data_IF_562580796397
#
_entry.id   IF_562580796397
#
_cell.length_a   1.000
_cell.length_b   1.000
_cell.length_c   1.000
_cell.angle_alpha   90.00
_cell.angle_beta   90.00
_cell.angle_gamma   90.00
#
_symmetry.space_group_name_H-M   'P 1'
#
loop_
_entity.id
_entity.type
_entity.pdbx_description
1 polymer ?
#
# COMPACT_ATOMS: atom_id res chain seq x y z
N UNK A 1 24.02 -0.86 -6.32
CA UNK A 1 23.38 0.57 -5.57
C UNK A 1 23.42 -0.72 -4.00
N UNK A 2 24.85 -0.08 -3.08
CA UNK A 2 24.36 -0.85 -2.43
C UNK A 2 23.60 -0.23 -1.55
N UNK A 3 22.86 -1.19 -0.60
CA UNK A 3 21.65 -0.90 0.32
C UNK A 3 22.56 -0.43 1.44
N UNK A 4 21.30 0.45 1.88
CA UNK A 4 22.00 1.46 2.90
C UNK A 4 22.11 0.65 4.28
N UNK A 5 23.60 0.38 4.95
CA UNK A 5 23.94 -0.78 6.19
C UNK A 5 23.35 -0.02 7.10
N UNK A 6 22.58 -0.35 7.76
CA UNK A 6 22.17 -0.10 9.27
C UNK A 6 23.13 -0.84 10.09
N UNK A 7 23.21 -0.06 11.48
CA UNK A 7 24.14 -0.28 12.29
C UNK A 7 23.54 0.13 13.71
N UNK A 8 23.57 -0.74 14.59
CA UNK A 8 23.18 -0.96 16.12
C UNK A 8 24.51 -0.53 17.25
N UNK A 9 24.14 -0.04 18.15
CA UNK A 9 25.52 0.14 19.28
C UNK A 9 24.36 -0.90 20.00
N UNK A 10 25.12 -2.05 20.74
CA UNK A 10 24.90 -2.75 21.80
C UNK A 10 25.54 -2.43 23.20
N UNK A 11 24.79 -2.70 24.58
CA UNK A 11 25.73 -2.71 25.95
C UNK A 11 26.09 -4.08 26.00
N UNK A 12 26.79 -3.51 27.20
CA UNK A 12 27.35 -5.13 27.67
C UNK A 12 26.57 -6.07 28.38
N UNK A 13 25.10 -5.94 28.48
CA UNK A 13 24.09 -6.57 29.08
C UNK A 13 23.47 -7.36 27.90
N UNK A 14 24.09 -6.90 26.60
CA UNK A 14 23.78 -7.38 25.07
C UNK A 14 21.79 -6.77 24.66
N UNK A 15 21.66 -5.59 25.20
CA UNK A 15 20.52 -4.86 25.12
C UNK A 15 20.95 -3.98 23.50
N UNK A 16 20.10 -3.44 22.37
CA UNK A 16 20.30 -2.48 21.93
C UNK A 16 19.99 -0.88 22.37
N UNK A 17 20.75 -0.02 22.23
CA UNK A 17 20.75 0.87 22.94
C UNK A 17 20.77 1.89 21.78
N UNK A 18 20.97 2.30 20.63
CA UNK A 18 20.74 2.59 19.57
C UNK A 18 20.46 1.92 18.24
N UNK A 19 20.17 2.46 17.28
CA UNK A 19 20.41 1.95 16.22
C UNK A 19 20.17 3.15 14.88
N UNK A 20 21.01 3.17 13.85
CA UNK A 20 21.92 4.52 12.53
C UNK A 20 21.55 4.04 11.88
N UNK A 21 20.41 4.88 10.65
CA UNK A 21 20.67 4.77 9.45
C UNK A 21 21.90 5.16 8.64
N UNK A 22 22.79 6.16 9.21
CA UNK A 22 23.86 6.50 9.05
C UNK A 22 24.38 7.07 10.67
N UNK A 23 26.31 6.64 10.72
CA UNK A 23 26.30 7.21 12.20
C UNK A 23 26.80 9.23 12.24
N UNK A 24 26.04 9.18 13.46
CA UNK A 24 26.11 10.55 13.97
C UNK A 24 27.42 10.98 13.86
N UNK A 25 28.04 12.43 13.55
CA UNK A 25 29.26 13.08 13.38
C UNK A 25 30.20 12.39 14.41
N UNK A 26 29.56 11.99 15.98
CA UNK A 26 30.39 11.69 17.27
C UNK A 26 29.99 10.51 17.75
N UNK A 27 30.61 9.65 18.01
CA UNK A 27 30.08 8.42 19.49
C UNK A 27 31.19 7.81 20.05
N UNK A 28 30.28 8.09 21.19
CA UNK A 28 31.21 8.04 22.68
C UNK A 28 30.75 6.24 22.92
N UNK A 29 32.26 5.68 22.45
CA UNK A 29 31.73 3.83 22.94
C UNK A 29 33.11 3.45 23.94
N UNK A 30 33.02 2.71 25.00
CA UNK A 30 33.86 2.66 26.06
C UNK A 30 34.88 3.93 26.21
N UNK A 31 34.25 5.29 26.79
CA UNK A 31 34.33 6.84 26.92
C UNK A 31 35.87 6.91 25.71
N UNK A 32 35.85 6.31 24.55
CA UNK A 32 36.46 6.91 23.39
C UNK A 32 35.64 7.60 22.67
N UNK A 33 35.71 8.86 21.83
CA UNK A 33 34.86 9.28 20.88
C UNK A 33 35.26 8.35 19.38
N UNK A 34 34.34 8.42 18.72
CA UNK A 34 34.93 8.11 17.29
C UNK A 34 34.00 8.89 16.60
N UNK A 35 34.25 9.44 15.12
CA UNK A 35 34.15 10.22 14.21
C UNK A 35 33.30 9.41 13.56
N UNK A 36 32.81 10.12 12.13
CA UNK A 36 31.87 9.67 11.34
C UNK A 36 32.49 8.66 10.59
N UNK A 37 33.80 9.62 10.23
CA UNK A 37 34.66 8.60 9.17
C UNK A 37 35.41 7.88 9.34
N UNK A 38 35.72 7.73 10.57
CA UNK A 38 36.25 6.82 11.48
C UNK A 38 35.73 5.73 11.55
N UNK A 39 34.29 5.36 11.71
CA UNK A 39 33.34 4.43 11.88
C UNK A 39 33.05 4.00 10.07
N UNK A 40 32.57 4.61 9.45
CA UNK A 40 32.55 4.37 8.03
C UNK A 40 34.04 3.88 7.49
N UNK A 41 34.94 4.04 7.70
CA UNK A 41 36.38 3.34 7.46
C UNK A 41 36.54 2.04 7.89
N UNK A 42 36.08 1.89 8.80
CA UNK A 42 36.80 0.78 9.95
C UNK A 42 35.86 -0.30 9.25
N UNK A 43 36.89 -1.39 9.34
CA UNK A 43 36.00 -2.74 9.00
C UNK A 43 34.97 -3.01 9.56
N UNK A 44 33.95 -4.14 9.39
CA UNK A 44 33.04 -4.97 9.80
C UNK A 44 33.22 -6.10 11.22
N UNK A 45 34.96 -6.40 11.05
CA UNK A 45 35.06 -6.96 12.35
C UNK A 45 35.46 -6.08 13.49
N UNK A 46 36.08 -5.07 13.40
CA UNK A 46 36.36 -4.30 13.58
C UNK A 46 35.10 -3.76 14.55
N UNK A 47 34.66 -2.98 13.73
CA UNK A 47 32.60 -2.98 14.43
C UNK A 47 32.37 -3.88 15.31
N UNK A 48 31.94 -4.73 15.10
CA UNK A 48 31.89 -6.05 16.18
C UNK A 48 32.25 -5.87 17.59
N UNK A 49 34.00 -5.74 17.39
CA UNK A 49 34.70 -5.57 18.31
C UNK A 49 34.11 -4.47 19.68
N UNK A 50 33.64 -3.20 18.71
CA UNK A 50 33.17 -2.18 19.34
C UNK A 50 31.50 -2.37 19.82
N UNK A 51 31.00 -3.59 20.04
CA UNK A 51 29.46 -3.68 19.67
C UNK A 51 28.96 -2.98 19.30
N UNK A 52 29.44 -2.64 17.62
CA UNK A 52 28.30 -1.83 16.32
C UNK A 52 28.29 -3.43 15.74
N UNK A 53 26.76 -3.79 15.69
CA UNK A 53 25.98 -4.31 14.80
C UNK A 53 25.82 -4.37 13.84
N UNK A 54 25.55 -5.09 12.55
CA UNK A 54 24.90 -4.58 11.60
C UNK A 54 23.24 -5.25 11.77
N UNK A 55 22.49 -4.23 11.22
CA UNK A 55 20.97 -4.60 11.31
C UNK A 55 20.71 -5.26 10.55
N UNK A 56 19.58 -6.52 10.69
CA UNK A 56 19.02 -6.91 9.64
C UNK A 56 17.40 -6.64 9.58
N UNK A 57 17.07 -5.75 8.31
CA UNK A 57 15.97 -4.75 8.30
C UNK A 57 14.99 -6.08 8.42
N UNK A 58 13.59 -5.77 8.68
CA UNK A 58 12.80 -6.78 8.75
C UNK A 58 11.43 -5.86 7.57
N UNK A 59 11.25 -7.05 6.57
CA UNK A 59 10.28 -6.59 6.09
C UNK A 59 8.93 -5.71 6.26
N UNK A 60 8.94 -4.48 5.55
CA UNK A 60 7.77 -3.58 6.07
C UNK A 60 6.78 -4.23 5.76
N UNK A 61 5.25 -4.11 6.97
CA UNK A 61 3.79 -4.40 6.88
C UNK A 61 3.50 -2.82 5.47
N UNK A 62 2.84 -3.65 4.43
CA UNK A 62 2.04 -2.83 3.76
C UNK A 62 0.78 -2.11 3.96
N UNK A 63 1.47 -0.58 4.56
CA UNK A 63 0.65 0.58 5.31
C UNK A 63 -0.62 0.95 4.57
N UNK A 64 -0.67 0.25 3.57
CA UNK A 64 -2.72 0.38 2.64
C UNK A 64 -3.37 -0.81 3.41
N UNK A 65 -2.93 -1.71 4.09
CA UNK A 65 -4.01 -2.47 4.25
C UNK A 65 -3.61 -2.61 6.30
N UNK A 66 -2.25 -2.60 6.64
CA UNK A 66 -2.22 -2.78 7.94
C UNK A 66 -1.67 -1.71 8.66
N UNK A 67 -1.77 -1.55 10.07
CA UNK A 67 -1.29 -0.18 11.00
C UNK A 67 0.07 -1.08 11.96
N UNK A 68 1.20 -0.44 11.79
CA UNK A 68 2.46 -1.08 12.17
C UNK A 68 2.55 -0.73 13.41
N UNK A 69 2.92 -1.89 14.21
CA UNK A 69 4.04 -1.06 15.79
C UNK A 69 5.33 -0.42 15.30
N UNK A 70 5.97 0.30 16.18
CA UNK A 70 6.76 0.53 15.78
C UNK A 70 8.33 -0.33 16.32
N UNK A 71 8.96 -0.27 15.29
CA UNK A 71 10.28 -1.35 15.38
C UNK A 71 11.05 -1.94 16.17
N UNK A 72 10.45 -2.89 16.70
CA UNK A 72 11.89 -3.27 18.16
C UNK A 72 13.24 -4.38 17.53
N UNK A 73 14.18 -3.98 18.11
CA UNK A 73 15.27 -4.69 17.94
C UNK A 73 16.33 -5.51 18.79
N UNK A 74 16.18 -6.82 18.45
CA UNK A 74 17.39 -7.83 19.32
C UNK A 74 18.44 -8.29 18.75
N UNK A 75 19.17 -8.51 19.64
CA UNK A 75 20.86 -8.68 19.22
C UNK A 75 20.23 -10.81 19.03
N UNK A 76 21.04 -11.24 17.85
CA UNK A 76 20.99 -12.11 17.28
C UNK A 76 22.37 -12.68 17.02
N UNK A 77 22.97 -13.58 17.83
CA UNK A 77 24.82 -13.52 17.29
C UNK A 77 25.42 -12.12 17.28
N UNK A 78 26.27 -12.15 16.24
CA UNK A 78 26.98 -11.06 15.52
C UNK A 78 26.03 -9.89 14.54
N UNK A 79 24.52 -10.14 14.91
CA UNK A 79 23.91 -8.85 14.02
C UNK A 79 22.74 -8.59 15.29
N UNK A 80 21.77 -7.45 15.18
CA UNK A 80 20.57 -7.39 15.42
C UNK A 80 19.39 -6.92 14.36
N UNK A 81 18.51 -8.06 14.92
CA UNK A 81 17.52 -8.35 13.82
C UNK A 81 16.12 -6.99 14.07
N UNK A 82 16.00 -6.63 13.41
CA UNK A 82 14.81 -5.38 13.27
C UNK A 82 13.54 -6.35 13.35
N UNK A 83 12.52 -5.90 14.39
CA UNK A 83 11.35 -6.80 13.80
C UNK A 83 9.63 -5.36 13.89
N UNK A 84 9.05 -5.94 13.09
CA UNK A 84 8.47 -5.20 12.79
C UNK A 84 6.71 -5.94 13.10
N UNK A 85 6.10 -5.82 13.56
CA UNK A 85 4.59 -6.33 14.08
C UNK A 85 3.73 -5.32 13.92
N UNK A 86 2.23 -6.25 13.48
CA UNK A 86 0.94 -5.56 13.18
C UNK A 86 0.34 -5.08 14.44
N UNK A 87 0.03 -3.86 14.78
CA UNK A 87 -0.77 -3.37 15.46
C UNK A 87 -2.10 -3.73 15.10
N UNK A 88 -2.76 -3.34 13.85
CA UNK A 88 -4.25 -3.43 13.53
C UNK A 88 -4.25 -3.82 12.00
N UNK A 89 -5.03 -4.22 11.54
CA UNK A 89 -5.66 -4.11 10.62
C UNK A 89 -6.76 -2.67 10.23
N UNK A 90 -6.21 -2.39 8.74
CA UNK A 90 -7.59 -0.83 8.96
C UNK A 90 -8.95 -1.66 8.55
N UNK A 91 -9.43 -0.60 8.67
CA UNK A 91 -11.57 -1.25 8.50
C UNK A 91 -11.12 -1.34 7.43
N UNK A 92 -12.19 -2.25 7.02
CA UNK A 92 -12.54 -2.82 5.47
C UNK A 92 -13.81 -1.88 5.72
N UNK A 93 -14.91 -1.91 6.74
CA UNK A 93 -16.28 -1.06 6.55
C UNK A 93 -16.25 0.27 7.27
N UNK A 94 -17.02 0.51 6.65
CA UNK A 94 -17.36 2.34 6.90
C UNK A 94 -17.69 2.28 8.47
N UNK A 95 -17.30 3.51 9.43
CA UNK A 95 -17.52 3.11 10.55
C UNK A 95 -17.75 4.79 11.23
N UNK A 96 -18.64 5.25 11.74
CA UNK A 96 -18.82 6.14 12.01
C UNK A 96 -17.69 6.92 12.63
N UNK A 97 -17.41 8.41 12.64
CA UNK A 97 -16.70 9.08 12.72
C UNK A 97 -16.69 9.74 14.42
N UNK A 98 -15.64 9.30 15.44
CA UNK A 98 -15.90 10.16 17.25
C UNK A 98 -14.36 10.67 17.11
N UNK A 99 -14.94 11.55 18.37
CA UNK A 99 -13.79 12.63 18.70
C UNK A 99 -13.16 11.67 19.49
N UNK A 100 -12.48 12.52 20.70
CA UNK A 100 -10.91 11.58 21.57
C UNK A 100 -12.34 11.35 22.70
N UNK A 101 -13.57 11.58 22.74
CA UNK A 101 -14.14 11.17 24.41
C UNK A 101 -15.30 10.14 23.65
N UNK A 102 -15.11 10.09 22.41
CA UNK A 102 -16.28 8.90 21.61
C UNK A 102 -17.52 9.10 21.15
N UNK A 103 -17.81 10.47 20.80
CA UNK A 103 -18.98 11.29 20.75
C UNK A 103 -18.68 10.94 19.35
N UNK A 104 -20.01 10.76 18.28
CA UNK A 104 -20.47 10.79 17.01
C UNK A 104 -19.83 12.32 16.63
N UNK A 105 -19.27 12.40 15.44
CA UNK A 105 -18.56 13.44 14.73
C UNK A 105 -20.07 14.26 13.63
N UNK A 106 -19.86 14.94 13.51
CA UNK A 106 -21.24 15.27 12.36
C UNK A 106 -20.55 16.19 11.65
N UNK A 107 -20.95 16.58 10.19
CA UNK A 107 -20.67 17.27 9.17
C UNK A 107 -21.22 18.65 9.63
N UNK A 108 -20.62 19.53 8.91
CA UNK A 108 -20.98 21.22 9.16
C UNK A 108 -22.51 21.54 9.23
N UNK A 109 -23.23 21.12 8.83
CA UNK A 109 -24.58 20.85 8.74
C UNK A 109 -25.30 20.32 10.32
N UNK A 110 -24.17 20.11 11.15
CA UNK A 110 -24.79 19.50 12.39
C UNK A 110 -25.76 18.03 12.55
N UNK A 111 -25.69 17.61 11.32
CA UNK A 111 -27.08 16.66 11.08
C UNK A 111 -26.82 15.63 10.99
N UNK A 112 -26.28 15.54 9.06
CA UNK A 112 -25.22 14.68 8.94
C UNK A 112 -23.62 13.90 9.54
N UNK A 113 -24.40 12.91 9.90
CA UNK A 113 -22.85 12.04 10.65
C UNK A 113 -21.45 11.88 9.59
N UNK A 114 -20.91 11.88 10.08
CA UNK A 114 -19.25 12.12 9.85
C UNK A 114 -19.01 10.56 9.59
N UNK A 115 -18.39 9.95 8.46
CA UNK A 115 -18.17 8.13 8.25
C UNK A 115 -16.62 8.30 8.15
N UNK A 116 -15.92 7.81 8.78
CA UNK A 116 -14.79 7.28 8.14
C UNK A 116 -15.02 6.22 7.58
N UNK A 117 -14.61 6.31 6.34
CA UNK A 117 -14.64 4.91 4.74
C UNK A 117 -13.57 4.46 5.09
N UNK A 118 -14.06 3.16 5.15
CA UNK A 118 -13.63 1.65 4.99
C UNK A 118 -12.30 1.89 4.22
N UNK A 119 -11.88 0.64 3.92
CA UNK A 119 -11.01 0.10 2.56
C UNK A 119 -11.65 -0.14 1.25
N UNK A 120 -13.12 -0.97 1.53
CA UNK A 120 -14.14 -1.32 0.70
C UNK A 120 -14.65 0.05 -0.20
N UNK A 121 -15.26 1.07 0.64
CA UNK A 121 -15.55 1.57 0.35
C UNK A 121 -14.59 2.60 -1.11
N UNK A 122 -13.75 3.05 -0.24
CA UNK A 122 -12.24 3.32 -1.29
C UNK A 122 -12.23 2.72 -2.54
N UNK A 123 -11.96 1.40 -2.53
CA UNK A 123 -12.23 0.43 -3.33
C UNK A 123 -13.00 0.44 -4.22
N UNK A 124 -14.12 0.61 -3.89
CA UNK A 124 -15.77 1.02 -4.76
C UNK A 124 -15.61 2.14 -5.65
N UNK A 125 -15.27 2.55 -5.02
CA UNK A 125 -14.47 4.61 -5.75
C UNK A 125 -13.63 4.96 -6.45
N UNK A 126 -12.85 4.03 -6.33
CA UNK A 126 -11.44 3.85 -7.36
C UNK A 126 -12.04 3.63 -8.49
N UNK A 127 -12.71 1.97 -8.51
CA UNK A 127 -13.27 1.28 -9.43
C UNK A 127 -14.15 2.16 -10.30
N UNK A 128 -15.02 2.90 -9.72
CA UNK A 128 -16.10 3.61 -10.40
C UNK A 128 -15.20 4.95 -11.08
N UNK A 129 -14.29 5.39 -10.57
CA UNK A 129 -13.48 6.41 -11.44
C UNK A 129 -12.80 5.88 -12.37
N UNK A 130 -12.30 4.41 -12.66
CA UNK A 130 -11.98 3.96 -13.77
C UNK A 130 -12.74 3.52 -14.85
N UNK A 131 -14.10 3.27 -14.30
CA UNK A 131 -15.21 2.44 -15.35
C UNK A 131 -15.54 4.13 -16.30
N UNK A 132 -15.79 5.13 -15.41
CA UNK A 132 -15.84 6.58 -15.82
C UNK A 132 -14.92 6.85 -16.71
N UNK A 133 -13.46 6.74 -16.72
CA UNK A 133 -12.22 6.88 -17.53
C UNK A 133 -12.36 5.63 -18.56
N UNK A 134 -12.77 4.39 -18.76
CA UNK A 134 -13.43 4.09 -19.93
C UNK A 134 -14.34 4.26 -20.42
N UNK A 135 -15.25 5.13 -19.98
CA UNK A 135 -16.89 5.39 -20.71
C UNK A 135 -16.50 6.25 -21.50
N UNK A 136 -15.81 7.66 -21.12
CA UNK A 136 -15.87 9.21 -20.97
C UNK A 136 -15.54 9.67 -22.62
N UNK A 137 -14.30 8.29 -22.96
CA UNK A 137 -13.93 8.50 -24.35
C UNK A 137 -14.67 8.25 -25.70
N UNK A 138 -16.03 8.17 -24.91
CA UNK A 138 -16.99 7.85 -26.12
C UNK A 138 -18.48 8.89 -25.94
N UNK A 139 -18.38 9.56 -24.66
CA UNK A 139 -19.70 10.77 -24.91
C UNK A 139 -19.64 11.53 -25.79
N UNK A 140 -19.37 11.86 -26.80
CA UNK A 140 -19.46 12.57 -28.18
C UNK A 140 -20.22 11.95 -28.99
N UNK A 141 -20.05 10.42 -28.80
CA UNK A 141 -21.30 9.35 -29.82
C UNK A 141 -22.04 9.55 -29.06
N UNK A 142 -23.06 9.89 -27.93
CA UNK A 142 -23.89 10.37 -27.54
C UNK A 142 -24.52 11.71 -27.49
N UNK A 143 -23.33 12.64 -27.75
CA UNK A 143 -23.94 13.79 -28.55
C UNK A 143 -24.26 13.63 -29.64
N UNK A 144 -23.48 12.89 -30.36
CA UNK A 144 -23.78 12.82 -31.91
C UNK A 144 -25.16 12.13 -31.82
N UNK A 145 -25.72 11.18 -31.37
CA UNK A 145 -27.02 10.26 -31.50
C UNK A 145 -27.86 11.71 -30.91
N UNK A 146 -28.00 12.29 -30.12
CA UNK A 146 -29.09 13.10 -29.83
C UNK A 146 -28.61 14.48 -30.82
N UNK A 147 -27.83 14.80 -31.44
CA UNK A 147 -27.76 16.40 -32.21
C UNK A 147 -27.85 15.85 -33.49
N UNK A 148 -27.06 14.62 -34.27
CA UNK A 148 -27.48 14.67 -35.49
C UNK A 148 -28.22 12.88 -36.01
N UNK A 149 -28.54 12.35 -35.01
CA UNK A 149 -29.71 11.19 -35.11
C UNK A 149 -28.66 10.09 -35.61
N UNK A 150 -26.92 10.75 -34.90
CA UNK A 150 -26.59 9.30 -35.91
C UNK A 150 -26.27 8.12 -35.09
N UNK A 151 -26.59 6.87 -35.25
CA UNK A 151 -26.58 5.60 -34.33
C UNK A 151 -25.28 5.50 -33.97
N UNK A 152 -24.89 5.41 -32.77
CA UNK A 152 -23.64 4.90 -32.02
C UNK A 152 -23.67 3.29 -32.80
N UNK A 153 -22.32 3.06 -32.96
CA UNK A 153 -21.91 1.63 -33.38
C UNK A 153 -22.19 0.39 -32.38
N UNK A 154 -22.56 -0.71 -33.02
CA UNK A 154 -22.89 -1.57 -31.80
C UNK A 154 -22.17 -2.33 -31.13
N UNK A 155 -20.57 -2.26 -31.31
CA UNK A 155 -19.46 -2.87 -30.91
C UNK A 155 -18.96 -1.86 -29.43
N UNK A 156 -19.63 -0.68 -29.65
CA UNK A 156 -19.38 0.68 -28.41
C UNK A 156 -20.12 0.31 -27.67
N UNK A 157 -21.61 0.29 -27.79
CA UNK A 157 -22.28 -0.21 -26.78
C UNK A 157 -22.25 -1.49 -26.03
N UNK A 158 -21.98 -2.04 -26.89
CA UNK A 158 -21.63 -3.89 -26.46
C UNK A 158 -20.54 -3.40 -25.00
N UNK A 159 -19.32 -2.76 -25.78
CA UNK A 159 -18.25 -2.74 -24.85
C UNK A 159 -19.00 -1.74 -23.29
N UNK A 160 -19.44 -0.58 -23.90
CA UNK A 160 -20.14 0.13 -22.64
C UNK A 160 -20.92 -0.49 -21.69
N UNK A 161 -21.51 -1.18 -22.29
CA UNK A 161 -22.32 -2.53 -21.50
C UNK A 161 -21.51 -3.18 -20.37
N UNK A 162 -20.24 -3.66 -21.03
CA UNK A 162 -19.35 -4.83 -20.83
C UNK A 162 -18.31 -4.17 -19.54
N UNK A 163 -18.04 -3.16 -20.11
CA UNK A 163 -17.37 -1.85 -18.84
C UNK A 163 -18.71 -1.56 -17.04
N UNK A 164 -19.45 -1.51 -17.57
CA UNK A 164 -20.73 -1.67 -16.39
C UNK A 164 -20.91 -2.90 -15.60
N UNK A 165 -21.03 -3.93 -16.25
CA UNK A 165 -20.71 -4.66 -15.77
C UNK A 165 -19.63 -5.39 -14.74
N UNK A 166 -18.52 -5.41 -15.46
CA UNK A 166 -17.30 -5.73 -14.84
C UNK A 166 -17.17 -4.34 -13.38
N UNK A 167 -17.54 -3.57 -13.58
CA UNK A 167 -17.86 -2.34 -12.39
C UNK A 167 -18.37 -3.22 -11.30
N UNK A 168 -19.92 -3.63 -11.84
CA UNK A 168 -20.86 -3.98 -10.72
C UNK A 168 -20.62 -5.88 -10.22
N UNK A 169 -19.55 -6.37 -11.10
CA UNK A 169 -18.55 -7.90 -10.70
C UNK A 169 -17.51 -7.39 -9.77
N UNK A 170 -16.70 -5.82 -9.65
CA UNK A 170 -15.89 -5.76 -9.03
C UNK A 170 -16.23 -5.06 -8.11
N UNK A 171 -17.11 -4.25 -7.50
CA UNK A 171 -18.17 -3.82 -6.42
C UNK A 171 -18.41 -4.79 -5.84
N UNK A 172 -19.27 -5.68 -6.30
CA UNK A 172 -19.93 -7.38 -5.40
C UNK A 172 -18.91 -8.24 -4.80
N UNK A 173 -17.86 -8.17 -5.62
CA UNK A 173 -16.25 -9.01 -5.09
C UNK A 173 -15.88 -8.27 -3.84
N UNK A 174 -15.66 -6.89 -4.01
CA UNK A 174 -15.11 -5.71 -3.24
C UNK A 174 -16.25 -6.06 -1.64
N UNK A 175 -17.11 -5.87 -1.77
CA UNK A 175 -18.48 -5.95 -0.56
C UNK A 175 -18.40 -7.98 0.08
N UNK A 176 -18.34 -8.69 -1.09
CA UNK A 176 -18.55 -9.84 -0.24
C UNK A 176 -16.94 -10.61 0.68
N UNK A 177 -15.93 -9.63 0.15
CA UNK A 177 -14.31 -9.94 0.98
C UNK A 177 -14.62 -10.00 2.35
N UNK A 178 -14.66 -10.85 3.04
CA UNK A 178 -15.05 -11.22 4.82
C UNK A 178 -13.83 -10.58 5.22
N UNK A 179 -12.60 -10.76 5.34
CA UNK A 179 -11.49 -10.05 5.73
C UNK A 179 -10.60 -9.72 4.89
N UNK A 180 -9.33 -8.89 5.66
CA UNK A 180 -8.60 -8.42 5.14
C UNK A 180 -6.95 -9.59 3.90
N UNK A 181 -7.67 -10.74 4.60
CA UNK A 181 -6.61 -11.55 3.29
C UNK A 181 -7.50 -11.73 2.34
N UNK A 182 -9.05 -11.96 2.28
CA UNK A 182 -9.77 -11.87 1.01
C UNK A 182 -9.31 -10.65 0.47
N UNK A 183 -9.55 -9.07 0.65
CA UNK A 183 -9.84 -7.84 0.26
C UNK A 183 -8.28 -7.91 -0.29
N UNK A 184 -7.02 -8.30 0.38
CA UNK A 184 -6.13 -8.26 -0.46
C UNK A 184 -5.77 -9.24 -1.96
N UNK A 185 -6.59 -10.34 -1.46
CA UNK A 185 -6.33 -11.30 -2.74
C UNK A 185 -7.19 -10.82 -3.97
N UNK A 186 -8.24 -9.63 -3.68
CA UNK A 186 -8.52 -8.98 -5.01
C UNK A 186 -7.78 -8.10 -5.46
N UNK A 187 -6.70 -7.29 -4.44
CA UNK A 187 -5.73 -6.09 -5.77
C UNK A 187 -4.23 -7.44 -5.83
N UNK A 188 -4.63 -8.34 -5.73
CA UNK A 188 -3.22 -9.13 -5.94
C UNK A 188 -3.35 -10.08 -7.55
N UNK A 189 -2.53 -9.69 -8.42
CA UNK A 189 -2.31 -10.47 -9.62
C UNK A 189 -1.05 -11.42 -9.14
N UNK A 190 -1.47 -12.51 -9.54
CA UNK A 190 -0.58 -13.68 -9.39
C UNK A 190 -0.20 -14.15 -10.46
N UNK A 191 1.43 -14.72 -10.58
CA UNK A 191 2.39 -15.46 -11.37
C UNK A 191 2.64 -16.48 -11.54
N UNK A 192 2.89 -16.88 -12.59
CA UNK A 192 3.59 -18.49 -13.02
C UNK A 192 5.07 -18.12 -12.58
N UNK A 193 5.81 -19.68 -12.63
CA UNK A 193 6.84 -19.88 -11.89
C UNK A 193 8.37 -19.36 -13.34
N UNK A 194 7.77 -18.83 -14.44
CA UNK A 194 8.03 -17.96 -15.88
C UNK A 194 7.61 -16.68 -16.09
N UNK A 195 7.01 -15.81 -15.06
CA UNK A 195 6.89 -14.90 -14.80
C UNK A 195 5.33 -14.52 -15.53
N UNK A 196 4.72 -15.15 -16.16
CA UNK A 196 3.69 -15.31 -17.21
C UNK A 196 2.03 -14.85 -16.15
N UNK A 197 1.68 -14.37 -16.48
CA UNK A 197 0.24 -13.53 -15.56
C UNK A 197 -0.82 -14.93 -15.50
N UNK A 198 -0.95 -15.36 -14.07
CA UNK A 198 -1.20 -16.74 -13.68
C UNK A 198 -3.45 -16.08 -13.41
N UNK A 199 -2.99 -15.14 -12.35
CA UNK A 199 -4.43 -14.40 -12.43
C UNK A 199 -4.30 -13.18 -12.15
N UNK A 200 -5.44 -11.89 -13.18
CA UNK A 200 -5.30 -10.67 -12.85
C UNK A 200 -6.18 -10.45 -11.11
N UNK A 201 -5.48 -9.53 -10.75
CA UNK A 201 -6.43 -9.26 -9.77
C UNK A 201 -7.81 -8.79 -9.82
N UNK A 202 -8.76 -9.25 -9.33
CA UNK A 202 -10.17 -8.82 -9.67
C UNK A 202 -10.48 -7.19 -9.80
N UNK A 203 -9.45 -6.56 -9.07
CA UNK A 203 -9.86 -5.23 -9.13
C UNK A 203 -9.61 -4.47 -10.76
N UNK A 204 -8.79 -5.13 -11.38
CA UNK A 204 -7.85 -5.11 -12.55
C UNK A 204 -8.05 -5.93 -13.74
N UNK A 205 -9.49 -6.18 -13.35
CA UNK A 205 -10.12 -7.27 -14.76
C UNK A 205 -11.21 -6.96 -15.79
N UNK A 206 -11.20 -5.32 -15.87
CA UNK A 206 -11.82 -4.98 -16.49
C UNK A 206 -11.31 -5.09 -18.42
N UNK A 207 -13.09 -5.33 -19.17
CA UNK A 207 -12.86 -5.97 -20.45
C UNK A 207 -12.08 -5.05 -22.09
N UNK A 208 -11.58 -5.57 -22.33
CA UNK A 208 -10.57 -4.38 -23.13
C UNK A 208 -10.84 -4.14 -24.10
N UNK A 209 -10.19 -2.80 -24.86
CA UNK A 209 -11.02 -1.89 -25.42
C UNK A 209 -10.51 -2.06 -26.94
N UNK A 210 -10.23 -3.42 -27.53
CA UNK A 210 -9.35 -3.42 -28.83
C UNK A 210 -10.60 -3.45 -29.89
N UNK A 211 -11.35 -3.61 -30.16
CA UNK A 211 -12.78 -3.45 -31.23
C UNK A 211 -13.12 -2.17 -31.32
N UNK A 212 -12.98 -0.92 -30.29
CA UNK A 212 -13.51 0.48 -30.18
C UNK A 212 -12.50 1.50 -29.75
N UNK A 213 -11.04 0.79 -29.56
CA UNK A 213 -10.08 1.81 -29.75
C UNK A 213 -10.35 3.34 -30.63
N UNK A 214 -10.68 2.61 -32.05
CA UNK A 214 -10.69 3.58 -33.34
C UNK A 214 -12.07 4.79 -33.03
N UNK A 215 -12.70 4.90 -31.79
CA UNK A 215 -13.76 5.80 -31.34
C UNK A 215 -14.00 6.01 -30.25
N UNK A 216 -12.39 6.32 -29.44
CA UNK A 216 -12.32 7.18 -28.30
C UNK A 216 -11.34 8.15 -28.80
N UNK A 217 -12.34 9.46 -27.83
CA UNK A 217 -11.39 10.74 -28.37
C UNK A 217 -11.07 11.33 -26.80
#
# INVERSE_FOLDING_TARGET
KEKNKMWALVNDSNNVTNVYGAFPSKITINNRHYDKAELNAMSDSNKLTLKIYPVTIAAQLDNNYYVSNDPTYAVDGNKVVETITKSADRKLADEDAKDESNNQMFELDGTTKKINYGLKTKAKEQATVEANSYLSGFSWLIERKVTAETAIPSAVITYMAAIRTDHASIAAALDGAADMAAFIALHTTTYNADNTVNVIAKVQSWTTDANVKSYRR
#
